data_IF_115676465167
#
_entry.id   IF_115676465167
#
_cell.length_a   1.000
_cell.length_b   1.000
_cell.length_c   1.000
_cell.angle_alpha   90.00
_cell.angle_beta   90.00
_cell.angle_gamma   90.00
#
_symmetry.space_group_name_H-M   'P 1'
#
loop_
_entity.id
_entity.type
_entity.pdbx_description
1 polymer ?
#
# COMPACT_ATOMS: atom_id res chain seq x y z
N UNK A 1 16.95 47.76 21.99
CA UNK A 1 17.29 47.76 20.54
C UNK A 1 18.05 46.22 20.50
N UNK A 2 17.34 45.32 19.86
CA UNK A 2 16.54 44.69 18.47
C UNK A 2 16.17 43.88 18.38
N UNK A 3 14.82 42.97 18.15
CA UNK A 3 14.78 41.84 17.85
C UNK A 3 15.38 41.34 16.75
N UNK A 4 15.59 39.55 16.74
CA UNK A 4 15.18 38.93 15.46
C UNK A 4 14.81 37.52 15.64
N UNK A 5 13.73 37.42 14.92
CA UNK A 5 13.14 35.88 15.17
C UNK A 5 13.27 35.18 14.15
N UNK A 6 13.51 33.83 14.24
CA UNK A 6 14.04 33.02 12.87
C UNK A 6 13.46 31.72 13.12
N UNK A 7 12.23 31.77 12.90
CA UNK A 7 11.81 30.41 12.89
C UNK A 7 12.41 29.07 12.12
N UNK A 8 12.95 28.08 12.55
CA UNK A 8 13.30 27.07 11.87
C UNK A 8 12.57 25.80 11.25
N UNK A 9 12.28 25.79 9.72
CA UNK A 9 11.47 24.79 9.63
C UNK A 9 11.54 23.27 10.11
N UNK A 10 10.16 22.90 10.47
CA UNK A 10 9.87 21.65 10.52
C UNK A 10 9.34 20.96 9.22
N UNK A 11 10.55 20.57 8.27
CA UNK A 11 9.81 19.82 7.25
C UNK A 11 9.40 18.36 7.85
N UNK A 12 8.12 18.43 7.26
CA UNK A 12 6.89 17.15 7.77
C UNK A 12 8.10 16.09 6.67
N UNK A 13 8.87 14.85 7.29
CA UNK A 13 9.08 14.14 6.38
C UNK A 13 8.33 13.07 6.34
N UNK A 14 7.57 12.92 5.18
CA UNK A 14 6.79 12.18 4.75
C UNK A 14 7.89 11.26 4.25
N UNK A 15 8.59 9.93 4.11
CA UNK A 15 9.70 9.10 3.33
C UNK A 15 9.54 9.22 2.17
N UNK A 16 9.99 9.06 1.45
CA UNK A 16 10.28 9.45 0.04
C UNK A 16 9.49 7.84 -0.35
N UNK A 17 9.39 6.63 -0.03
CA UNK A 17 8.99 4.97 0.04
C UNK A 17 6.90 5.40 -0.18
N UNK A 18 6.64 6.53 0.81
CA UNK A 18 5.22 6.69 0.67
C UNK A 18 4.22 7.22 -0.64
N UNK A 19 5.33 7.99 -1.10
CA UNK A 19 5.17 9.05 -2.47
C UNK A 19 4.63 7.99 -3.22
N UNK A 20 5.41 6.92 -3.51
CA UNK A 20 5.57 6.08 -4.43
C UNK A 20 4.76 5.22 -4.93
N UNK A 21 4.04 4.63 -3.56
CA UNK A 21 2.81 3.91 -3.21
C UNK A 21 1.52 4.52 -3.69
N UNK A 22 1.48 6.11 -3.14
CA UNK A 22 0.44 6.80 -3.75
C UNK A 22 0.24 7.01 -5.32
N UNK A 23 0.94 7.34 -5.78
CA UNK A 23 1.30 7.55 -7.38
C UNK A 23 0.50 5.97 -8.37
N UNK A 24 0.84 4.76 -7.79
CA UNK A 24 0.34 3.90 -8.44
C UNK A 24 -1.62 3.87 -8.42
N UNK A 25 -1.95 3.97 -6.69
CA UNK A 25 -3.71 4.06 -6.68
C UNK A 25 -4.11 4.69 -7.68
N UNK A 26 -3.67 6.04 -7.51
CA UNK A 26 -4.43 6.80 -8.64
C UNK A 26 -4.08 6.25 -9.83
N UNK A 27 -3.87 5.40 -10.54
CA UNK A 27 -3.62 4.95 -11.77
C UNK A 27 -3.80 3.59 -12.32
N UNK A 28 -5.00 2.86 -11.36
CA UNK A 28 -5.33 1.76 -11.70
C UNK A 28 -6.61 1.86 -12.71
N UNK A 29 -6.60 1.63 -13.91
CA UNK A 29 -7.55 1.56 -14.27
C UNK A 29 -8.93 0.56 -14.06
N UNK A 30 -9.87 0.95 -14.49
CA UNK A 30 -11.11 0.13 -14.28
C UNK A 30 -11.37 -1.18 -14.99
N UNK A 31 -11.47 -1.66 -14.40
CA UNK A 31 -11.98 -3.65 -14.32
C UNK A 31 -13.37 -2.99 -15.30
N UNK A 32 -12.41 -3.33 -16.73
CA UNK A 32 -13.37 -3.59 -17.91
C UNK A 32 -14.54 -4.79 -17.45
N UNK A 33 -16.06 -4.64 -17.76
CA UNK A 33 -16.77 -5.67 -18.03
C UNK A 33 -17.79 -5.31 -18.71
N UNK A 34 -18.11 -5.88 -19.97
CA UNK A 34 -18.55 -6.21 -20.81
C UNK A 34 -20.17 -5.27 -21.46
N UNK A 35 -19.94 -5.45 -22.54
CA UNK A 35 -21.14 -4.79 -23.14
C UNK A 35 -22.72 -5.74 -23.08
N UNK A 36 -23.65 -4.66 -23.31
CA UNK A 36 -24.92 -5.17 -24.01
C UNK A 36 -25.80 -3.61 -24.42
N UNK A 37 -26.51 -3.72 -24.90
CA UNK A 37 -26.97 -2.84 -26.34
C UNK A 37 -28.37 -2.06 -25.69
N UNK A 38 -28.69 -1.07 -26.27
CA UNK A 38 -29.73 -0.10 -25.62
C UNK A 38 -30.88 -0.42 -25.95
N UNK A 39 -31.95 0.21 -25.29
CA UNK A 39 -33.25 0.68 -25.82
C UNK A 39 -33.94 1.85 -25.20
N UNK A 40 -34.47 2.87 -26.18
CA UNK A 40 -35.06 3.66 -26.36
C UNK A 40 -36.51 3.38 -25.92
N UNK A 41 -37.18 4.10 -25.59
CA UNK A 41 -37.15 5.43 -25.57
C UNK A 41 -39.05 5.74 -24.31
N UNK A 42 -39.21 6.67 -23.76
CA UNK A 42 -40.13 7.71 -23.92
C UNK A 42 -40.07 8.37 -22.95
N UNK A 43 -40.64 9.75 -23.35
CA UNK A 43 -41.46 11.19 -23.27
C UNK A 43 -42.38 11.02 -22.36
N UNK A 44 -42.74 11.85 -21.44
CA UNK A 44 -43.93 11.99 -20.94
C UNK A 44 -43.85 13.65 -20.04
N UNK A 45 -43.90 14.57 -20.76
CA UNK A 45 -44.13 15.98 -19.98
C UNK A 45 -45.64 15.68 -19.17
N UNK A 46 -45.54 16.24 -17.59
CA UNK A 46 -46.94 17.44 -17.48
C UNK A 46 -46.15 17.69 -16.22
N UNK A 47 -47.05 18.70 -15.42
CA UNK A 47 -45.73 19.42 -14.33
C UNK A 47 -46.11 19.71 -13.19
N UNK A 48 -45.78 19.95 -12.46
CA UNK A 48 -45.36 20.20 -10.99
C UNK A 48 -44.51 20.99 -10.63
N UNK A 49 -44.32 22.75 -10.87
CA UNK A 49 -43.44 23.91 -10.70
C UNK A 49 -43.62 23.91 -9.39
N UNK A 50 -42.72 23.16 -8.36
CA UNK A 50 -42.00 23.53 -7.26
C UNK A 50 -40.94 24.74 -7.58
N UNK A 51 -40.82 26.05 -7.65
CA UNK A 51 -40.20 27.06 -7.33
C UNK A 51 -38.49 27.27 -7.21
N UNK A 52 -37.95 26.42 -8.09
CA UNK A 52 -36.34 26.67 -8.15
C UNK A 52 -36.33 28.23 -7.77
N UNK A 53 -35.59 28.51 -6.72
CA UNK A 53 -35.41 29.98 -6.57
C UNK A 53 -33.77 29.12 -6.63
N UNK A 54 -33.28 29.56 -7.98
CA UNK A 54 -32.13 30.40 -8.30
C UNK A 54 -31.81 31.60 -7.51
N UNK A 55 -31.17 30.82 -6.27
CA UNK A 55 -31.03 32.27 -5.20
C UNK A 55 -29.62 33.28 -5.71
N UNK A 56 -29.52 34.47 -5.59
CA UNK A 56 -29.07 34.85 -6.08
C UNK A 56 -27.83 35.16 -4.90
N UNK A 57 -27.83 34.49 -4.16
CA UNK A 57 -27.17 34.51 -3.45
C UNK A 57 -25.58 33.70 -3.11
N UNK A 58 -25.91 32.75 -3.97
CA UNK A 58 -24.45 31.66 -3.77
C UNK A 58 -24.58 30.84 -2.26
N UNK A 59 -25.84 30.66 -2.23
CA UNK A 59 -26.13 29.46 -1.02
C UNK A 59 -26.57 28.68 -0.96
N UNK A 60 -26.52 27.18 -0.43
CA UNK A 60 -27.08 26.11 -0.67
C UNK A 60 -27.49 25.71 1.03
N UNK A 61 -28.04 24.81 1.24
CA UNK A 61 -28.52 24.07 2.27
C UNK A 61 -27.11 22.76 2.49
N UNK A 62 -26.63 22.24 3.40
CA UNK A 62 -25.97 21.18 3.88
C UNK A 62 -27.08 20.53 3.98
N UNK A 63 -26.96 18.86 3.35
CA UNK A 63 -27.57 17.62 3.47
C UNK A 63 -26.83 17.13 5.19
N UNK A 64 -25.96 17.44 5.35
CA UNK A 64 -25.19 16.45 7.22
C UNK A 64 -25.64 17.65 8.03
N UNK A 65 -25.64 18.69 8.37
CA UNK A 65 -25.91 19.87 9.13
C UNK A 65 -27.01 20.57 9.10
N UNK A 66 -27.96 20.51 8.21
CA UNK A 66 -28.91 21.27 7.29
C UNK A 66 -29.12 22.67 7.74
N UNK A 67 -28.14 23.46 7.62
CA UNK A 67 -27.69 24.46 7.33
C UNK A 67 -27.90 25.36 6.04
N UNK A 68 -27.68 26.58 5.99
CA UNK A 68 -27.37 27.84 4.79
C UNK A 68 -26.27 28.20 5.00
N UNK A 69 -25.70 27.70 3.74
CA UNK A 69 -23.92 27.43 4.01
C UNK A 69 -23.19 28.34 2.16
N UNK A 70 -22.47 29.22 2.26
CA UNK A 70 -21.58 29.56 1.42
C UNK A 70 -21.39 28.59 0.34
N UNK A 71 -21.28 28.80 -1.04
CA UNK A 71 -21.15 27.80 -2.30
C UNK A 71 -19.45 27.70 -2.10
N UNK A 72 -18.87 28.77 -1.56
CA UNK A 72 -17.36 28.80 -1.41
C UNK A 72 -16.96 27.55 -0.64
N UNK A 73 -17.76 27.24 0.50
CA UNK A 73 -17.55 26.45 1.98
C UNK A 73 -18.18 24.97 1.24
N UNK A 74 -18.41 24.57 -0.19
CA UNK A 74 -19.08 23.67 -0.81
C UNK A 74 -18.02 22.64 -0.88
N UNK A 75 -18.11 21.81 -0.50
CA UNK A 75 -17.37 20.47 -0.96
C UNK A 75 -17.44 20.25 -2.00
N UNK A 76 -16.38 19.91 -3.28
CA UNK A 76 -16.60 19.42 -4.00
C UNK A 76 -15.74 18.24 -4.43
N UNK A 77 -16.49 16.72 -4.91
CA UNK A 77 -15.36 15.75 -4.88
C UNK A 77 -15.22 15.23 -6.11
N UNK A 78 -14.51 16.01 -6.83
CA UNK A 78 -13.97 15.86 -8.02
C UNK A 78 -15.20 15.84 -9.20
N UNK A 79 -16.69 16.11 -8.70
CA UNK A 79 -17.68 16.28 -9.66
C UNK A 79 -17.49 14.72 -9.93
N UNK A 80 -17.00 13.61 -9.03
CA UNK A 80 -17.94 12.53 -8.97
C UNK A 80 -19.17 12.14 -8.42
N UNK A 81 -19.32 13.38 -7.88
CA UNK A 81 -21.02 13.06 -7.13
C UNK A 81 -21.56 14.33 -7.08
N UNK A 82 -22.73 14.51 -6.92
CA UNK A 82 -23.49 15.65 -6.54
C UNK A 82 -24.03 16.00 -5.42
N UNK A 83 -23.44 15.32 -4.57
CA UNK A 83 -23.98 15.80 -3.26
C UNK A 83 -23.47 16.73 -2.42
N UNK A 84 -24.62 17.45 -1.89
CA UNK A 84 -24.18 18.87 -1.26
C UNK A 84 -24.00 18.85 0.39
N UNK A 85 -22.64 19.32 1.01
CA UNK A 85 -22.05 18.90 1.95
C UNK A 85 -21.25 20.01 1.81
N UNK A 86 -21.06 20.94 3.30
CA UNK A 86 -20.00 22.03 3.73
C UNK A 86 -18.59 21.03 3.92
N UNK A 87 -17.45 21.38 3.49
CA UNK A 87 -16.45 21.58 4.20
C UNK A 87 -15.93 21.00 5.31
N UNK A 88 -16.85 21.74 6.53
CA UNK A 88 -16.22 21.54 8.10
C UNK A 88 -17.21 19.49 8.27
N UNK A 89 -18.45 19.88 7.88
CA UNK A 89 -18.85 18.37 7.82
C UNK A 89 -18.52 17.32 7.04
N UNK A 90 -17.91 17.45 6.10
CA UNK A 90 -16.86 16.48 5.69
C UNK A 90 -15.54 16.55 6.34
N UNK A 91 -14.97 17.54 7.20
CA UNK A 91 -13.48 17.24 7.58
C UNK A 91 -14.00 16.41 9.07
N UNK A 92 -14.94 17.01 9.51
CA UNK A 92 -15.57 16.01 10.64
C UNK A 92 -16.05 14.38 10.67
N UNK A 93 -16.65 14.53 9.61
CA UNK A 93 -16.88 13.01 9.12
C UNK A 93 -15.37 12.03 8.80
N UNK A 94 -14.44 12.96 7.80
CA UNK A 94 -13.44 12.08 8.09
C UNK A 94 -12.54 11.78 9.25
N UNK A 95 -12.63 12.72 10.09
CA UNK A 95 -11.81 12.98 11.51
C UNK A 95 -12.28 11.53 12.29
N UNK A 96 -14.00 11.14 12.35
CA UNK A 96 -14.48 10.01 12.69
C UNK A 96 -13.81 9.16 12.14
N UNK A 97 -14.06 8.84 10.63
CA UNK A 97 -13.78 7.66 9.83
C UNK A 97 -12.38 7.23 10.13
N UNK A 98 -11.30 8.44 10.50
CA UNK A 98 -9.88 7.79 10.48
C UNK A 98 -9.52 8.08 11.92
N UNK A 99 -9.79 9.02 12.77
CA UNK A 99 -9.49 8.59 13.89
C UNK A 99 -10.11 7.74 14.65
N UNK A 100 -11.23 7.48 14.87
CA UNK A 100 -12.15 6.74 15.50
C UNK A 100 -12.40 4.77 14.70
N UNK A 101 -12.73 5.04 13.41
CA UNK A 101 -12.72 3.75 12.90
C UNK A 101 -10.72 3.23 12.34
N UNK A 102 -10.32 3.72 12.09
CA UNK A 102 -9.27 3.74 11.47
C UNK A 102 -9.54 3.20 9.91
N UNK A 103 -10.71 3.63 9.34
CA UNK A 103 -10.57 3.86 7.73
C UNK A 103 -9.99 4.34 6.93
N UNK A 104 -9.43 3.10 6.23
CA UNK A 104 -8.45 4.09 4.83
C UNK A 104 -9.41 4.84 3.96
N UNK A 105 -10.22 4.10 3.55
CA UNK A 105 -11.31 4.32 1.79
C UNK A 105 -12.42 4.66 2.66
N UNK A 106 -12.61 5.99 2.66
CA UNK A 106 -13.85 6.74 2.87
C UNK A 106 -14.70 6.99 1.79
N UNK A 107 -15.49 6.47 1.98
CA UNK A 107 -17.12 6.37 1.16
C UNK A 107 -17.43 7.87 1.42
N UNK A 108 -18.16 8.68 0.40
CA UNK A 108 -19.42 10.15 0.34
C UNK A 108 -19.90 9.95 1.55
N UNK A 109 -20.71 10.60 2.28
CA UNK A 109 -21.87 10.36 3.07
C UNK A 109 -22.75 10.38 2.36
N UNK A 110 -23.09 10.47 0.90
CA UNK A 110 -24.37 10.65 0.46
C UNK A 110 -24.90 9.04 0.28
N UNK A 111 -26.40 9.55 0.47
CA UNK A 111 -27.03 7.95 0.61
C UNK A 111 -26.70 7.12 -0.89
N UNK A 112 -26.68 5.95 -0.74
CA UNK A 112 -26.50 4.96 -2.25
C UNK A 112 -25.20 5.99 -3.09
N UNK A 113 -24.08 6.37 -2.06
CA UNK A 113 -23.06 6.61 -2.82
C UNK A 113 -21.63 5.90 -2.73
N UNK A 114 -21.23 5.12 -3.86
CA UNK A 114 -19.97 4.70 -4.05
C UNK A 114 -18.86 5.18 -4.10
N UNK A 115 -18.82 6.56 -3.94
CA UNK A 115 -17.74 7.43 -4.39
C UNK A 115 -16.83 7.51 -3.10
N UNK A 116 -15.55 7.59 -3.64
CA UNK A 116 -14.78 7.76 -2.61
C UNK A 116 -14.11 8.98 -2.60
N UNK A 117 -13.66 8.91 -1.27
CA UNK A 117 -12.90 10.75 -1.14
C UNK A 117 -11.38 10.93 -1.58
N UNK A 118 -11.66 12.07 -2.10
CA UNK A 118 -9.97 11.84 -2.48
C UNK A 118 -8.99 12.64 -1.67
N UNK A 119 -7.55 12.06 -1.09
CA UNK A 119 -6.95 12.69 0.37
C UNK A 119 -6.80 13.49 -0.13
N UNK A 120 -6.31 13.93 -1.18
CA UNK A 120 -5.69 15.53 -1.53
C UNK A 120 -6.63 16.06 -2.03
N UNK A 121 -7.51 16.18 -2.26
CA UNK A 121 -8.95 17.19 -2.19
C UNK A 121 -9.07 17.50 -0.98
N UNK A 122 -8.77 16.96 0.16
CA UNK A 122 -9.21 17.29 1.77
C UNK A 122 -8.25 17.27 2.12
N UNK A 123 -7.18 17.74 1.68
CA UNK A 123 -5.60 18.14 2.51
C UNK A 123 -6.45 19.60 3.41
N UNK A 124 -6.61 20.41 2.44
CA UNK A 124 -6.87 21.79 2.67
C UNK A 124 -7.58 22.12 3.72
N UNK A 125 -8.40 21.33 3.86
CA UNK A 125 -10.26 21.24 5.23
C UNK A 125 -9.70 20.66 6.29
N UNK A 126 -8.54 19.60 6.12
CA UNK A 126 -8.83 18.74 7.18
C UNK A 126 -7.16 19.58 8.30
N UNK A 127 -7.21 19.09 9.65
CA UNK A 127 -5.80 19.81 10.18
C UNK A 127 -4.44 18.68 9.83
N UNK A 128 -3.71 19.05 9.69
CA UNK A 128 -2.49 18.24 9.35
C UNK A 128 -1.93 17.03 9.93
N UNK A 129 -2.15 16.58 11.23
CA UNK A 129 -2.54 15.72 12.39
C UNK A 129 -3.57 14.62 11.31
N UNK A 130 -4.68 15.21 11.30
CA UNK A 130 -5.60 13.73 10.65
C UNK A 130 -5.11 14.01 9.35
N UNK A 131 -4.48 14.57 8.46
CA UNK A 131 -4.14 14.22 7.11
C UNK A 131 -2.63 12.96 7.23
N UNK A 132 -2.26 13.33 8.16
CA UNK A 132 -0.66 12.21 8.57
C UNK A 132 -1.30 10.88 9.01
N UNK A 133 -1.70 10.78 9.64
CA UNK A 133 -2.97 9.48 10.03
C UNK A 133 -3.93 9.55 9.09
N UNK A 134 -4.12 9.83 8.18
CA UNK A 134 -5.27 8.91 7.08
C UNK A 134 -4.36 8.88 6.14
N UNK A 135 -3.26 9.68 5.63
CA UNK A 135 -1.94 8.42 4.98
C UNK A 135 -1.35 7.62 5.63
N UNK A 136 -1.40 6.99 7.07
CA UNK A 136 -0.68 5.97 7.28
C UNK A 136 -1.86 5.13 7.23
N UNK A 137 -3.22 4.85 7.63
CA UNK A 137 -3.98 4.33 7.36
C UNK A 137 -4.34 3.64 5.63
N UNK A 138 -4.42 4.59 4.92
CA UNK A 138 -4.16 4.04 3.66
C UNK A 138 -3.14 3.24 3.25
N UNK A 139 -2.31 3.62 3.53
CA UNK A 139 -0.75 3.07 3.54
C UNK A 139 -0.89 1.62 4.28
N UNK A 140 -1.00 1.35 5.16
CA UNK A 140 -1.37 0.38 6.30
C UNK A 140 -2.17 -0.92 5.39
N UNK A 141 -3.53 0.07 4.84
CA UNK A 141 -4.64 -0.77 3.68
C UNK A 141 -3.89 -1.39 2.29
N UNK A 142 -2.89 -0.71 1.92
CA UNK A 142 -2.56 -0.57 0.92
C UNK A 142 -1.49 -2.21 0.89
N UNK A 143 -0.39 -2.35 2.19
CA UNK A 143 0.46 -3.10 2.67
C UNK A 143 -0.60 -4.20 2.77
N UNK A 144 -1.40 -4.56 3.53
CA UNK A 144 -1.84 -5.59 3.68
C UNK A 144 -1.96 -6.43 2.46
N UNK A 145 -2.62 -6.09 1.39
CA UNK A 145 -2.88 -6.62 0.21
C UNK A 145 -1.58 -7.12 -0.66
N UNK A 146 -0.66 -7.23 0.19
CA UNK A 146 0.65 -7.77 -0.27
C UNK A 146 1.52 -9.06 0.84
N UNK A 147 1.98 -9.70 0.14
CA UNK A 147 2.75 -10.70 1.01
C UNK A 147 4.17 -9.72 1.78
N UNK A 148 4.37 -10.24 2.71
CA UNK A 148 5.09 -9.37 4.08
C UNK A 148 5.97 -9.97 4.79
N UNK A 149 7.50 -9.86 5.34
CA UNK A 149 8.48 -10.27 6.20
C UNK A 149 8.72 -9.09 6.37
N UNK A 150 9.09 -8.81 7.98
CA UNK A 150 9.95 -8.12 8.43
C UNK A 150 11.56 -9.18 8.60
N UNK A 151 12.38 -7.66 8.66
CA UNK A 151 14.04 -7.84 8.01
C UNK A 151 14.35 -8.59 9.65
N UNK A 152 14.93 -9.87 9.34
CA UNK A 152 15.68 -10.91 10.64
C UNK A 152 16.54 -10.22 11.34
N UNK A 153 17.10 -8.87 10.82
CA UNK A 153 18.34 -8.59 11.96
C UNK A 153 17.36 -7.68 12.73
N UNK A 154 17.57 -8.04 13.99
CA UNK A 154 17.25 -6.98 14.75
C UNK A 154 17.10 -5.48 15.54
N UNK A 155 18.41 -4.73 14.55
CA UNK A 155 18.23 -3.59 14.41
C UNK A 155 18.11 -2.74 13.26
N UNK A 156 17.67 -3.62 12.78
CA UNK A 156 16.56 -3.14 11.18
C UNK A 156 15.50 -3.36 11.48
N UNK A 157 14.67 -4.83 11.83
CA UNK A 157 12.96 -4.88 11.77
C UNK A 157 12.41 -3.86 11.02
N UNK A 158 13.34 -3.84 9.87
CA UNK A 158 11.74 -2.74 8.43
C UNK A 158 11.45 -4.08 7.62
N UNK A 159 10.12 -3.69 7.44
CA UNK A 159 9.29 -4.36 6.66
C UNK A 159 9.39 -4.67 5.42
N UNK A 160 9.66 -5.74 4.64
CA UNK A 160 9.59 -6.03 3.22
C UNK A 160 8.68 -6.53 2.51
N UNK A 161 7.88 -5.41 1.81
CA UNK A 161 6.96 -6.04 1.13
C UNK A 161 7.24 -6.97 -0.76
N UNK A 162 6.48 -8.06 -0.79
CA UNK A 162 6.73 -8.42 -2.40
C UNK A 162 5.85 -7.97 -3.14
N UNK A 163 5.40 -6.69 -3.83
CA UNK A 163 4.99 -5.89 -4.63
C UNK A 163 5.55 -7.22 -6.17
N UNK A 164 5.50 -8.36 -6.59
CA UNK A 164 5.85 -9.16 -7.41
C UNK A 164 4.26 -9.71 -7.52
N UNK A 165 3.85 -9.86 -9.19
CA UNK A 165 2.67 -10.40 -9.35
C UNK A 165 2.90 -12.19 -8.98
N UNK A 166 1.77 -12.44 -7.94
CA UNK A 166 1.25 -13.79 -7.57
C UNK A 166 1.46 -14.69 -8.42
N UNK A 167 1.87 -14.60 -9.62
CA UNK A 167 1.93 -15.51 -10.61
C UNK A 167 3.57 -16.08 -10.79
N UNK A 168 4.56 -15.17 -10.20
CA UNK A 168 5.91 -16.01 -10.39
C UNK A 168 6.27 -16.65 -9.50
N UNK A 169 5.45 -17.68 -8.29
CA UNK A 169 6.32 -18.84 -7.77
C UNK A 169 6.53 -18.23 -6.18
N UNK A 170 7.06 -18.80 -5.31
CA UNK A 170 7.32 -18.10 -3.93
C UNK A 170 8.13 -17.48 -3.91
N UNK A 171 8.50 -16.24 -3.75
CA UNK A 171 9.50 -15.39 -3.73
C UNK A 171 10.39 -16.09 -2.10
N UNK A 172 11.38 -16.20 -2.32
CA UNK A 172 12.71 -17.15 -1.26
C UNK A 172 13.60 -16.25 -0.89
N UNK A 173 14.74 -15.82 -1.92
CA UNK A 173 15.56 -15.00 -1.29
C UNK A 173 15.03 -13.48 -1.55
N UNK A 174 15.36 -12.46 -0.61
CA UNK A 174 15.11 -11.46 -0.74
C UNK A 174 16.03 -10.46 0.22
N UNK A 175 16.61 -8.98 -0.71
CA UNK A 175 17.77 -8.23 0.16
C UNK A 175 16.42 -7.07 0.64
N UNK A 176 17.03 -6.96 1.87
CA UNK A 176 16.10 -5.71 2.83
C UNK A 176 16.99 -4.36 2.17
N UNK A 177 15.66 -3.86 1.59
CA UNK A 177 16.28 -2.24 1.15
C UNK A 177 16.73 -1.51 2.39
N UNK A 178 16.80 -1.85 3.28
CA UNK A 178 17.55 -0.67 4.38
C UNK A 178 18.50 -0.98 4.68
N UNK A 179 18.55 -1.83 5.16
CA UNK A 179 19.74 -3.22 5.65
C UNK A 179 20.73 -3.30 4.32
N UNK A 180 20.52 -3.60 3.91
CA UNK A 180 21.30 -4.67 2.46
C UNK A 180 21.20 -5.82 2.42
N UNK A 181 20.82 -6.23 3.54
CA UNK A 181 21.50 -7.73 4.32
C UNK A 181 20.47 -8.96 3.71
N UNK A 182 20.46 -10.45 2.72
CA UNK A 182 20.21 -11.17 2.48
C UNK A 182 19.50 -11.59 3.29
N UNK A 183 18.43 -12.30 3.08
CA UNK A 183 17.64 -13.05 3.89
C UNK A 183 15.90 -13.99 3.53
N UNK A 184 15.74 -14.93 4.13
CA UNK A 184 14.89 -15.71 3.59
C UNK A 184 13.48 -15.04 3.72
N UNK A 185 12.69 -14.92 2.72
CA UNK A 185 10.91 -14.44 3.23
C UNK A 185 10.27 -15.14 3.35
N UNK A 186 10.40 -16.64 3.34
CA UNK A 186 9.11 -17.43 3.79
C UNK A 186 9.75 -17.72 5.36
N UNK A 187 10.91 -18.16 5.63
CA UNK A 187 11.55 -18.60 6.43
C UNK A 187 12.11 -18.01 7.81
N UNK A 188 11.99 -16.44 6.86
CA UNK A 188 11.96 -14.87 8.27
C UNK A 188 13.39 -15.12 8.76
N UNK A 189 14.56 -15.63 8.17
CA UNK A 189 15.62 -15.69 9.23
C UNK A 189 16.98 -14.86 7.90
N UNK A 190 18.00 -14.99 8.34
CA UNK A 190 19.26 -14.92 7.61
C UNK A 190 19.45 -15.45 6.23
N UNK A 191 19.52 -15.31 5.03
CA UNK A 191 19.54 -16.04 4.02
C UNK A 191 20.78 -17.43 4.65
N UNK A 192 20.20 -18.71 3.70
CA UNK A 192 20.76 -19.70 4.07
C UNK A 192 21.11 -20.68 2.76
N UNK A 193 22.33 -20.05 2.69
CA UNK A 193 23.20 -20.34 1.12
C UNK A 193 23.13 -21.64 1.32
N UNK A 194 22.35 -22.58 0.02
CA UNK A 194 22.70 -23.93 -0.17
C UNK A 194 22.12 -25.25 1.02
N UNK A 195 20.89 -24.30 1.58
CA UNK A 195 20.04 -25.29 2.51
C UNK A 195 18.85 -25.06 2.15
N UNK A 196 17.65 -25.74 2.08
CA UNK A 196 16.50 -25.52 1.93
C UNK A 196 16.20 -25.07 2.90
N UNK A 197 14.62 -24.76 2.66
CA UNK A 197 14.03 -23.48 3.82
C UNK A 197 13.85 -24.73 5.31
N UNK A 198 13.33 -26.31 4.69
CA UNK A 198 13.09 -27.05 6.04
C UNK A 198 13.98 -27.18 6.69
N UNK A 199 15.24 -27.41 6.22
CA UNK A 199 16.63 -27.47 6.89
C UNK A 199 17.37 -26.22 7.67
N UNK A 200 16.38 -25.27 7.33
CA UNK A 200 17.21 -24.16 7.28
C UNK A 200 17.64 -23.86 9.17
N UNK A 201 16.87 -24.55 9.94
CA UNK A 201 16.83 -24.21 11.38
C UNK A 201 17.94 -22.95 11.93
N UNK A 202 17.57 -22.64 12.84
CA UNK A 202 18.80 -22.01 13.80
C UNK A 202 19.84 -22.17 14.72
N UNK A 203 20.12 -23.61 14.27
CA UNK A 203 21.37 -24.22 14.80
C UNK A 203 22.60 -24.38 13.69
N UNK A 204 23.15 -23.70 13.13
CA UNK A 204 23.89 -23.43 11.59
C UNK A 204 25.40 -22.79 12.51
N UNK A 205 26.64 -23.59 12.73
CA UNK A 205 27.60 -23.43 13.08
C UNK A 205 27.73 -21.81 12.01
N UNK A 206 29.33 -21.90 11.80
CA UNK A 206 30.68 -21.05 10.51
C UNK A 206 30.91 -21.71 9.81
N UNK A 207 31.26 -23.05 10.21
CA UNK A 207 31.42 -23.80 8.64
C UNK A 207 30.52 -24.46 7.95
N UNK A 208 29.28 -24.82 8.45
CA UNK A 208 27.96 -24.75 7.75
C UNK A 208 27.64 -23.76 6.78
N UNK A 209 27.64 -22.21 7.17
CA UNK A 209 27.32 -20.93 6.85
C UNK A 209 28.40 -20.89 5.75
N UNK A 210 29.38 -21.10 5.25
CA UNK A 210 30.94 -21.02 5.03
C UNK A 210 30.79 -22.19 3.78
N UNK A 211 30.08 -23.37 3.74
CA UNK A 211 29.76 -24.80 3.31
C UNK A 211 28.47 -24.05 2.55
N UNK A 212 27.62 -23.65 3.23
CA UNK A 212 26.40 -23.33 2.57
C UNK A 212 26.78 -22.11 0.64
N UNK A 213 27.21 -21.57 1.56
CA UNK A 213 27.96 -20.70 0.38
C UNK A 213 28.83 -20.64 -0.58
N UNK A 214 29.34 -21.45 -0.53
CA UNK A 214 30.65 -22.37 -1.26
C UNK A 214 29.22 -23.33 -2.58
N UNK A 215 28.51 -24.10 -1.77
CA UNK A 215 27.25 -24.87 -2.69
C UNK A 215 26.25 -23.84 -3.65
N UNK A 216 26.13 -22.76 -2.99
CA UNK A 216 25.42 -22.01 -3.55
C UNK A 216 26.19 -21.15 -4.91
N UNK A 217 27.70 -21.27 -4.56
CA UNK A 217 28.58 -20.40 -5.48
C UNK A 217 28.29 -21.29 -6.73
N UNK A 218 28.69 -22.30 -6.38
CA UNK A 218 29.31 -23.97 -7.51
C UNK A 218 27.39 -24.25 -7.97
N UNK A 219 26.58 -23.63 -7.91
CA UNK A 219 24.95 -23.72 -8.15
C UNK A 219 24.72 -24.86 -8.02
N UNK A 220 25.59 -25.49 -6.70
CA UNK A 220 25.65 -26.79 -6.52
C UNK A 220 24.06 -27.42 -5.68
N UNK A 221 23.24 -28.54 -5.58
CA UNK A 221 22.18 -29.00 -4.68
C UNK A 221 22.41 -30.25 -4.09
N UNK A 222 21.94 -29.56 -2.78
CA UNK A 222 22.34 -30.76 -1.41
C UNK A 222 21.05 -31.93 -2.14
N UNK A 223 21.30 -33.21 -1.85
CA UNK A 223 20.00 -34.34 -1.77
C UNK A 223 19.23 -34.50 -0.88
N UNK A 224 17.97 -34.34 -0.88
CA UNK A 224 16.94 -34.41 0.26
C UNK A 224 17.48 -35.95 1.07
N UNK A 225 17.64 -37.31 0.40
CA UNK A 225 17.49 -38.42 1.55
C UNK A 225 18.96 -38.54 2.18
N UNK A 226 20.47 -38.05 1.62
CA UNK A 226 21.29 -38.07 2.28
C UNK A 226 22.44 -37.04 2.46
N UNK A 227 21.78 -35.66 1.84
CA UNK A 227 22.78 -34.87 2.18
C UNK A 227 23.95 -34.18 1.75
N UNK A 228 23.90 -35.21 0.71
CA UNK A 228 25.23 -35.06 -0.24
C UNK A 228 25.02 -33.65 -1.09
N UNK A 229 26.07 -33.12 -1.40
CA UNK A 229 26.02 -32.11 -2.63
C UNK A 229 26.89 -32.26 -3.63
N UNK A 230 25.73 -32.30 -4.76
CA UNK A 230 26.20 -32.34 -6.23
C UNK A 230 26.42 -31.04 -7.04
N UNK A 231 27.08 -31.15 -8.14
CA UNK A 231 26.91 -29.88 -9.01
C UNK A 231 26.45 -30.66 -9.80
N UNK A 232 25.45 -28.97 -10.47
CA UNK A 232 24.96 -29.29 -12.12
C UNK A 232 25.58 -28.77 -12.84
N UNK A 233 25.85 -29.52 -13.70
CA UNK A 233 26.59 -28.94 -14.87
C UNK A 233 25.38 -28.75 -15.76
N UNK A 234 25.73 -27.62 -16.94
CA UNK A 234 24.63 -27.20 -18.04
C UNK A 234 24.21 -28.38 -18.78
N UNK A 235 25.22 -29.42 -19.16
CA UNK A 235 25.14 -30.62 -19.92
C UNK A 235 24.84 -31.88 -19.62
N UNK A 236 24.38 -32.72 -19.77
CA UNK A 236 24.22 -34.36 -19.24
C UNK A 236 24.14 -34.89 -17.43
N UNK A 237 23.40 -35.62 -17.95
CA UNK A 237 22.99 -36.90 -16.71
C UNK A 237 23.52 -37.00 -15.47
N UNK A 238 24.89 -36.54 -15.41
CA UNK A 238 26.24 -36.83 -14.54
C UNK A 238 26.12 -36.23 -13.20
N UNK A 239 25.85 -37.16 -12.46
CA UNK A 239 25.50 -36.57 -11.15
C UNK A 239 26.83 -36.57 -10.29
N UNK A 240 27.99 -35.62 -10.02
CA UNK A 240 29.20 -35.93 -9.23
C UNK A 240 28.73 -35.53 -7.88
N UNK A 241 29.54 -36.34 -6.76
CA UNK A 241 29.31 -36.55 -5.73
C UNK A 241 30.18 -36.20 -5.00
N UNK A 242 30.46 -34.85 -4.39
CA UNK A 242 31.48 -34.12 -4.08
C UNK A 242 31.32 -34.69 -2.36
N UNK A 243 32.97 -35.55 -2.30
CA UNK A 243 33.39 -36.13 -1.08
C UNK A 243 33.94 -34.33 -0.24
N UNK A 244 33.68 -34.54 1.19
CA UNK A 244 34.03 -33.99 2.07
C UNK A 244 35.89 -33.29 2.18
N UNK A 245 36.34 -34.80 1.68
CA UNK A 245 38.10 -34.91 1.83
C UNK A 245 38.73 -34.26 1.27
N UNK A 246 38.84 -33.26 0.23
CA UNK A 246 39.24 -31.90 -0.03
C UNK A 246 39.30 -30.91 -0.22
N UNK A 247 38.76 -30.37 1.19
CA UNK A 247 39.37 -28.92 1.87
C UNK A 247 39.84 -29.01 2.66
#
# INVERSE_FOLDING_TARGET
MEHLIGSSEKETYCDKRYCKINMRISQQKPIENRECIPQQEKVHENPQQEIELEDINGIFTCEICIEPISANDKFRNKDLCSHHFCQDCIAKYIEAKVQDNNTAKIECPGVHCDQFLDLFTCKLMIPSNLFSKWCDVLCEDYVLGFERSYCPNRNCMALVVNEGEINYGTLKKARCPNCKQWFCFQCKVAWHAGYRCEESGNLRDWNDIAFGKLVERMHGARRPACGSCVERKEDARQVFVMSVEEI
#
